data_IF_842933983670
#
_entry.id   IF_842933983670
#
_cell.length_a   1.000
_cell.length_b   1.000
_cell.length_c   1.000
_cell.angle_alpha   90.00
_cell.angle_beta   90.00
_cell.angle_gamma   90.00
#
_symmetry.space_group_name_H-M   'P 1'
#
loop_
_entity.id
_entity.type
_entity.pdbx_description
1 polymer ?
#
# COMPACT_ATOMS: atom_id res chain seq x y z
N UNK A 1 1.31 -15.03 6.71
CA UNK A 1 0.64 -14.13 6.72
C UNK A 1 -0.14 -14.64 5.55
N UNK A 2 -1.18 -14.72 4.76
CA UNK A 2 -1.81 -14.53 3.46
C UNK A 2 -1.93 -12.94 2.66
N UNK A 3 -2.33 -12.23 3.81
CA UNK A 3 -2.54 -10.94 3.58
C UNK A 3 -1.00 -10.42 2.55
N UNK A 4 -0.47 -10.27 3.54
CA UNK A 4 1.50 -9.44 2.42
C UNK A 4 1.47 -10.27 1.33
N UNK A 5 1.08 -11.27 1.33
CA UNK A 5 1.75 -12.06 -0.02
C UNK A 5 0.61 -11.61 -0.87
N UNK A 6 -0.56 -11.14 -0.55
CA UNK A 6 -1.36 -11.12 -1.77
C UNK A 6 -1.69 -9.21 -1.79
N UNK A 7 -0.97 -8.74 -0.88
CA UNK A 7 -0.35 -6.98 -1.30
C UNK A 7 0.58 -7.31 -1.84
N UNK A 8 1.53 -7.91 -2.06
CA UNK A 8 3.39 -8.25 -2.21
C UNK A 8 2.74 -8.77 -4.20
N UNK A 9 1.70 -9.44 -4.29
CA UNK A 9 1.87 -9.57 -5.76
C UNK A 9 1.10 -8.84 -6.63
N UNK A 10 -0.05 -7.93 -5.92
CA UNK A 10 -1.39 -6.92 -6.23
C UNK A 10 0.00 -5.86 -6.27
N UNK A 11 0.78 -5.11 -5.84
CA UNK A 11 1.94 -4.55 -6.15
C UNK A 11 3.17 -4.71 -7.20
N UNK A 12 3.20 -5.95 -7.29
CA UNK A 12 4.00 -6.27 -8.63
C UNK A 12 3.50 -5.89 -9.69
N UNK A 13 2.18 -6.95 -9.90
CA UNK A 13 1.29 -6.44 -10.93
C UNK A 13 1.19 -5.32 -11.51
N UNK A 14 1.01 -3.93 -10.35
CA UNK A 14 0.71 -2.82 -10.57
C UNK A 14 2.39 -2.10 -11.14
N UNK A 15 3.48 -2.52 -10.30
CA UNK A 15 4.42 -2.25 -11.06
C UNK A 15 5.20 -2.93 -12.73
N UNK A 16 4.48 -4.32 -13.26
CA UNK A 16 4.59 -4.05 -14.30
C UNK A 16 3.98 -3.60 -15.37
N UNK A 17 2.11 -3.19 -15.01
CA UNK A 17 1.06 -2.27 -15.80
C UNK A 17 2.22 -1.22 -15.99
N UNK A 18 2.49 -0.31 -14.83
CA UNK A 18 2.95 1.28 -14.87
C UNK A 18 4.50 1.32 -15.78
N UNK A 19 5.12 0.03 -15.83
CA UNK A 19 6.35 0.14 -17.07
C UNK A 19 5.54 -0.28 -18.49
N UNK A 20 4.56 -0.91 -18.72
CA UNK A 20 3.57 -1.29 -19.89
C UNK A 20 3.13 0.14 -20.25
N UNK A 21 2.67 0.71 -18.99
CA UNK A 21 2.18 2.08 -19.31
C UNK A 21 3.10 3.61 -20.32
N UNK A 22 4.24 3.20 -19.13
CA UNK A 22 5.10 4.09 -19.34
C UNK A 22 5.79 4.06 -20.79
N UNK A 23 5.91 2.81 -21.15
CA UNK A 23 6.55 2.24 -22.60
C UNK A 23 5.79 2.72 -23.81
N UNK A 24 4.56 1.90 -23.55
CA UNK A 24 3.13 2.56 -24.50
C UNK A 24 3.37 4.29 -24.82
N UNK A 25 3.32 5.03 -24.16
CA UNK A 25 3.56 6.28 -24.03
C UNK A 25 4.89 7.00 -24.69
N UNK A 26 5.74 5.98 -25.25
CA UNK A 26 7.27 5.99 -25.76
C UNK A 26 7.92 6.68 -24.57
N UNK A 27 8.35 6.58 -23.53
CA UNK A 27 8.83 6.88 -22.09
C UNK A 27 9.68 5.78 -22.44
N UNK A 28 10.87 5.77 -21.27
CA UNK A 28 11.74 4.75 -20.47
C UNK A 28 11.93 4.30 -19.86
N UNK A 29 11.95 3.36 -19.01
CA UNK A 29 11.89 3.32 -17.72
C UNK A 29 13.15 3.27 -17.20
N UNK A 30 13.96 3.99 -15.83
CA UNK A 30 15.79 3.90 -15.60
C UNK A 30 15.15 3.09 -13.87
N UNK A 31 15.39 1.78 -13.84
CA UNK A 31 15.21 0.56 -12.62
C UNK A 31 16.25 0.69 -11.71
N UNK A 32 17.85 1.67 -12.15
CA UNK A 32 18.22 1.63 -11.53
C UNK A 32 18.28 2.74 -10.23
N UNK A 33 17.34 3.74 -10.44
CA UNK A 33 16.82 4.76 -10.15
C UNK A 33 15.86 4.02 -8.59
N UNK A 34 16.29 4.08 -7.32
CA UNK A 34 15.34 3.92 -6.37
C UNK A 34 15.41 5.23 -5.65
N UNK A 35 13.72 5.85 -5.90
CA UNK A 35 13.56 6.88 -5.30
C UNK A 35 13.47 6.75 -3.51
N UNK A 36 13.05 5.70 -2.85
CA UNK A 36 12.45 5.13 -1.70
C UNK A 36 13.49 4.92 -0.35
N UNK A 37 13.66 6.20 0.22
CA UNK A 37 14.36 6.12 1.60
C UNK A 37 13.42 5.22 2.31
N UNK A 38 13.66 3.66 2.49
CA UNK A 38 13.08 3.09 3.70
C UNK A 38 13.30 4.04 4.74
N UNK A 39 12.17 4.29 5.78
CA UNK A 39 12.40 4.46 7.29
C UNK A 39 12.64 3.16 7.82
N UNK A 40 14.13 3.06 8.17
CA UNK A 40 14.45 1.63 8.80
C UNK A 40 13.82 1.07 9.81
N UNK A 41 13.53 -0.40 10.02
CA UNK A 41 12.62 -0.61 10.94
C UNK A 41 13.34 -0.66 12.25
N UNK A 42 12.60 -0.18 13.65
CA UNK A 42 13.05 -0.86 14.62
C UNK A 42 13.87 -2.15 14.76
N UNK A 43 14.80 -1.94 15.48
CA UNK A 43 15.34 -3.10 15.67
C UNK A 43 14.40 -4.47 16.46
N UNK A 44 14.47 -5.55 15.50
CA UNK A 44 13.80 -6.96 15.83
C UNK A 44 13.76 -7.50 17.53
N UNK A 45 14.68 -6.83 18.11
CA UNK A 45 15.04 -7.38 19.69
C UNK A 45 13.44 -7.20 21.07
N UNK A 46 12.51 -6.04 20.20
CA UNK A 46 12.21 -5.93 21.60
C UNK A 46 10.41 -6.02 21.02
N UNK A 47 10.10 -6.91 20.13
CA UNK A 47 8.78 -7.10 19.84
C UNK A 47 8.15 -8.25 20.59
N UNK A 48 7.10 -8.40 21.59
CA UNK A 48 6.07 -9.26 21.72
C UNK A 48 5.27 -9.49 20.48
N UNK A 49 4.99 -10.98 20.92
CA UNK A 49 4.08 -11.71 19.58
C UNK A 49 3.12 -10.89 18.84
N UNK A 50 1.82 -10.17 19.50
CA UNK A 50 1.07 -9.72 19.05
C UNK A 50 1.56 -8.27 18.68
N UNK A 51 3.17 -7.40 18.67
CA UNK A 51 3.46 -6.52 18.30
C UNK A 51 3.39 -6.37 17.31
N UNK A 52 4.43 -7.46 16.53
CA UNK A 52 4.80 -7.52 15.57
C UNK A 52 3.63 -7.91 14.18
N UNK A 53 2.71 -8.38 14.25
CA UNK A 53 1.13 -8.57 12.97
C UNK A 53 0.87 -6.50 13.36
N UNK A 54 0.61 -6.66 14.52
CA UNK A 54 0.03 -5.08 14.63
C UNK A 54 0.91 -4.47 13.51
N UNK A 55 2.68 -3.58 13.87
CA UNK A 55 3.42 -3.37 13.21
C UNK A 55 3.71 -3.47 11.72
N UNK A 56 3.60 -4.72 11.77
CA UNK A 56 3.09 -5.30 9.87
C UNK A 56 1.94 -4.78 9.35
N UNK A 57 0.99 -4.58 9.98
CA UNK A 57 -0.35 -3.86 9.54
C UNK A 57 -0.25 -2.44 9.68
N UNK A 58 0.25 -1.82 10.47
CA UNK A 58 0.45 -0.16 10.65
C UNK A 58 1.42 0.29 8.99
N UNK A 59 2.42 -0.45 9.35
CA UNK A 59 3.29 -0.37 7.70
C UNK A 59 2.85 -0.78 6.49
N UNK A 60 2.27 -1.51 6.13
CA UNK A 60 1.32 -1.69 5.29
C UNK A 60 0.29 -0.51 4.70
N UNK A 61 -0.20 -0.13 6.42
CA UNK A 61 -0.67 0.95 5.67
C UNK A 61 -0.20 2.33 5.08
N UNK A 62 0.82 2.75 5.99
CA UNK A 62 1.36 4.02 5.81
C UNK A 62 1.77 3.78 4.42
N UNK A 63 2.68 2.74 3.90
CA UNK A 63 3.29 2.18 2.72
C UNK A 63 2.66 2.91 1.57
N UNK A 64 1.04 2.00 2.15
CA UNK A 64 -0.24 2.24 0.63
C UNK A 64 -0.78 3.93 0.94
N UNK A 65 -0.79 4.73 2.10
CA UNK A 65 -0.77 6.06 2.10
C UNK A 65 0.11 6.93 1.07
N UNK A 66 1.88 6.30 1.45
CA UNK A 66 2.45 7.12 0.74
C UNK A 66 2.17 7.00 -0.70
N UNK A 67 2.15 5.40 -1.14
CA UNK A 67 1.42 5.18 -2.29
C UNK A 67 0.51 6.21 -3.19
N UNK A 68 -0.37 6.24 -2.30
CA UNK A 68 -1.53 6.97 -2.90
C UNK A 68 -1.26 8.92 -2.78
N UNK A 69 -0.26 8.87 -1.94
CA UNK A 69 0.06 10.80 -1.90
C UNK A 69 0.88 10.71 -3.54
N UNK A 70 1.60 9.75 -3.90
CA UNK A 70 2.61 9.87 -4.86
C UNK A 70 1.65 9.51 -6.18
N UNK A 71 0.55 9.26 -6.36
CA UNK A 71 -0.44 9.23 -7.24
C UNK A 71 -1.13 10.57 -7.75
N UNK A 72 -1.10 11.04 -6.57
CA UNK A 72 -1.75 12.53 -6.61
C UNK A 72 -0.81 13.55 -7.25
N UNK A 73 0.53 13.30 -6.35
CA UNK A 73 1.67 14.28 -6.97
C UNK A 73 1.86 14.25 -8.24
N UNK A 74 1.33 12.64 -9.11
CA UNK A 74 1.63 13.00 -10.37
C UNK A 74 0.29 13.81 -11.25
N UNK A 75 -0.60 13.35 -10.50
CA UNK A 75 -2.25 13.50 -10.68
C UNK A 75 -1.99 15.36 -11.03
N UNK A 76 -1.60 15.27 -9.91
CA UNK A 76 -1.19 17.57 -10.16
C UNK A 76 -0.50 17.66 -10.53
N UNK A 77 0.31 16.71 -11.20
CA UNK A 77 1.35 17.87 -11.70
C UNK A 77 1.09 17.37 -13.06
N UNK A 78 -0.13 16.68 -14.09
CA UNK A 78 -0.56 16.31 -15.04
C UNK A 78 -1.50 17.06 -15.10
N UNK A 79 -2.15 17.77 -14.18
CA UNK A 79 -3.78 18.41 -14.19
C UNK A 79 -3.55 20.07 -13.96
N UNK A 80 -2.03 20.42 -13.73
CA UNK A 80 -1.87 21.88 -13.73
C UNK A 80 -2.13 22.43 -15.05
N UNK A 81 -3.23 23.41 -15.02
CA UNK A 81 -3.70 24.30 -16.08
C UNK A 81 -2.54 25.22 -16.61
N UNK A 82 -1.29 25.37 -15.92
CA UNK A 82 0.05 25.96 -16.91
C UNK A 82 0.19 25.48 -18.88
N UNK A 83 -0.01 26.12 -19.28
CA UNK A 83 -0.17 26.51 -20.65
C UNK A 83 0.79 24.93 -21.85
N UNK A 84 1.17 23.99 -20.66
CA UNK A 84 2.37 23.37 -21.69
C UNK A 84 2.01 22.30 -20.81
N UNK A 85 1.31 21.59 -19.93
CA UNK A 85 1.30 20.16 -19.49
C UNK A 85 -0.10 19.67 -19.22
N UNK A 86 -1.13 19.66 -20.09
CA UNK A 86 -2.27 18.98 -19.64
C UNK A 86 -3.01 17.74 -20.33
N UNK A 87 -2.59 16.47 -19.60
CA UNK A 87 -2.70 15.02 -19.85
C UNK A 87 -3.94 14.08 -19.17
N UNK A 88 -4.71 14.61 -20.11
CA UNK A 88 -6.09 13.58 -19.48
C UNK A 88 -5.72 12.08 -19.50
N UNK A 89 -4.72 11.66 -19.95
CA UNK A 89 -4.88 10.30 -20.40
C UNK A 89 -3.89 9.85 -19.38
N UNK A 90 -2.99 10.51 -18.39
CA UNK A 90 -2.47 9.54 -17.61
C UNK A 90 -3.26 10.16 -16.17
N UNK A 91 -4.10 11.24 -16.25
CA UNK A 91 -5.50 11.29 -15.32
C UNK A 91 -5.70 10.19 -15.09
N UNK A 92 -6.53 10.04 -16.41
CA UNK A 92 -7.76 8.93 -16.24
C UNK A 92 -6.89 7.37 -16.28
N UNK A 93 -5.96 7.05 -16.21
CA UNK A 93 -4.80 5.70 -16.16
C UNK A 93 -4.99 5.71 -14.24
N UNK A 94 -4.32 6.68 -14.08
CA UNK A 94 -3.83 6.82 -12.49
C UNK A 94 -5.00 6.88 -11.40
N UNK A 95 -6.46 7.21 -12.07
CA UNK A 95 -7.54 7.47 -11.29
C UNK A 95 -7.69 5.78 -11.11
N UNK A 96 -8.20 5.06 -12.47
CA UNK A 96 -8.71 3.90 -12.83
C UNK A 96 -8.08 2.48 -12.01
N UNK A 97 -6.20 2.39 -12.53
CA UNK A 97 -5.71 1.36 -11.67
C UNK A 97 -5.08 2.06 -10.68
N UNK A 98 -5.03 3.20 -10.05
CA UNK A 98 -4.66 3.81 -8.94
C UNK A 98 -5.54 3.61 -8.03
N UNK A 99 -5.82 4.98 -7.84
CA UNK A 99 -6.45 6.03 -6.65
C UNK A 99 -7.24 5.59 -6.26
N UNK A 100 -8.56 4.78 -7.22
CA UNK A 100 -9.90 3.67 -6.70
C UNK A 100 -8.84 2.75 -5.88
N UNK A 101 -7.80 1.78 -6.15
CA UNK A 101 -7.24 0.70 -5.36
C UNK A 101 -6.73 1.02 -4.09
N UNK A 102 -5.75 2.07 -4.22
CA UNK A 102 -5.22 2.86 -3.05
C UNK A 102 -6.69 3.20 -1.93
N UNK A 103 -7.31 4.00 -2.31
CA UNK A 103 -8.56 4.07 -1.49
C UNK A 103 -9.28 2.85 -0.67
N UNK A 104 -9.31 2.20 -1.55
CA UNK A 104 -10.09 0.33 -0.79
C UNK A 104 -9.05 -0.36 0.16
N UNK A 105 -7.67 -0.37 -0.66
CA UNK A 105 -6.99 -1.36 0.41
C UNK A 105 -6.39 -0.42 1.74
N UNK A 106 -6.25 0.87 1.47
CA UNK A 106 -6.35 1.81 3.11
C UNK A 106 -7.54 1.72 3.67
N UNK A 107 -8.74 2.04 3.15
CA UNK A 107 -9.60 1.33 3.99
C UNK A 107 -9.94 -0.22 4.53
N UNK A 108 -8.94 -1.17 4.17
CA UNK A 108 -9.37 -2.49 4.56
C UNK A 108 -8.24 -2.23 5.53
N UNK A 109 -7.29 -1.81 5.61
CA UNK A 109 -5.57 -2.19 5.71
C UNK A 109 -6.29 -1.22 7.62
N UNK A 110 -6.62 -0.04 7.59
CA UNK A 110 -7.19 0.77 8.44
C UNK A 110 -8.31 -0.09 9.61
N UNK A 111 -9.03 -0.68 8.92
CA UNK A 111 -10.09 -1.27 9.25
C UNK A 111 -9.84 -2.69 10.51
N UNK A 112 -8.34 -3.42 9.49
CA UNK A 112 -7.85 -4.73 10.43
C UNK A 112 -7.06 -4.15 11.34
N UNK A 113 -6.42 -3.36 10.95
CA UNK A 113 -5.65 -2.72 12.21
C UNK A 113 -6.38 -1.94 13.52
N UNK A 114 -8.07 -1.75 13.03
CA UNK A 114 -8.31 -1.60 14.56
C UNK A 114 -9.01 -2.60 15.22
N UNK A 115 -9.77 -3.58 13.96
CA UNK A 115 -9.81 -4.80 14.50
C UNK A 115 -8.70 -5.27 15.74
N UNK A 116 -7.69 -5.43 15.63
CA UNK A 116 -6.39 -5.80 15.71
C UNK A 116 -6.32 -5.52 17.34
N UNK A 117 -6.17 -4.28 17.12
CA UNK A 117 -6.42 -3.30 18.30
C UNK A 117 -7.90 -3.17 19.51
N UNK A 118 -8.97 -3.53 18.67
CA UNK A 118 -10.15 -3.75 19.88
C UNK A 118 -10.04 -5.36 20.14
N UNK A 119 -9.50 -6.06 19.57
CA UNK A 119 -9.36 -7.52 19.97
C UNK A 119 -8.28 -7.65 20.90
N UNK A 120 -6.77 -6.95 20.73
CA UNK A 120 -6.29 -6.73 22.07
C UNK A 120 -5.98 -6.39 23.40
N UNK A 121 -7.12 -5.48 23.88
CA UNK A 121 -7.76 -4.77 24.63
C UNK A 121 -8.52 -6.01 25.51
N UNK A 122 -9.01 -6.86 24.77
CA UNK A 122 -9.51 -8.51 25.59
C UNK A 122 -8.31 -8.94 26.12
N UNK A 123 -8.53 -9.48 27.57
CA UNK A 123 -7.72 -9.89 27.99
C UNK A 123 -6.44 -11.08 27.93
N UNK A 124 -6.47 -11.68 26.12
CA UNK A 124 -5.64 -12.22 26.04
C UNK A 124 -4.93 -11.93 24.66
N UNK A 125 -4.16 -10.89 24.13
CA UNK A 125 -3.31 -10.77 23.24
C UNK A 125 -3.13 -11.84 22.07
N UNK A 126 -2.65 -13.09 22.54
CA UNK A 126 -2.45 -14.01 21.74
C UNK A 126 -3.45 -14.46 21.45
N UNK A 127 -4.59 -14.93 22.03
CA UNK A 127 -6.12 -15.31 21.04
C UNK A 127 -6.24 -13.92 20.31
N UNK A 128 -6.47 -12.93 20.43
CA UNK A 128 -6.87 -11.67 19.38
C UNK A 128 -5.94 -12.24 18.14
N UNK A 129 -4.40 -12.16 18.08
CA UNK A 129 -4.07 -12.31 16.83
C UNK A 129 -4.15 -13.72 15.91
N UNK A 130 -4.35 -14.84 16.79
CA UNK A 130 -4.77 -15.53 16.45
C UNK A 130 -5.86 -16.38 16.13
N UNK A 131 -7.20 -15.43 16.27
CA UNK A 131 -8.52 -15.29 15.69
C UNK A 131 -8.62 -14.34 14.75
N UNK A 132 -7.96 -13.17 14.52
CA UNK A 132 -7.65 -12.55 13.34
C UNK A 132 -6.86 -13.14 12.45
N UNK A 133 -6.18 -13.96 12.84
CA UNK A 133 -5.22 -14.70 11.03
C UNK A 133 -6.21 -15.83 10.28
N UNK A 134 -6.83 -16.26 11.96
CA UNK A 134 -7.75 -17.38 10.99
C UNK A 134 -9.52 -16.83 10.30
N UNK A 135 -9.35 -15.42 10.54
CA UNK A 135 -10.37 -14.54 9.85
C UNK A 135 -8.96 -13.71 8.55
N UNK A 136 -8.74 -13.67 8.61
CA UNK A 136 -7.74 -13.10 7.64
C UNK A 136 -7.87 -14.85 6.24
N UNK A 137 -7.35 -15.92 7.05
CA UNK A 137 -7.29 -16.44 5.99
C UNK A 137 -8.51 -17.12 5.13
N UNK A 138 -9.73 -16.72 5.66
CA UNK A 138 -11.08 -16.83 5.37
C UNK A 138 -11.53 -15.46 3.99
N UNK A 139 -11.18 -14.35 4.51
CA UNK A 139 -11.00 -13.57 3.79
C UNK A 139 -10.60 -13.07 2.54
N UNK A 140 -8.66 -13.19 2.83
CA UNK A 140 -8.03 -12.95 1.89
C UNK A 140 -7.91 -13.82 1.19
#
# INVERSE_FOLDING_TARGET
MKLFRKLSDSTWDDAIDLIKYTTKRGGSVDLSKTTYSVVAPPPLREFRIGTVELLGLSRALDMHKHLANQAHDIHKDVSAHSQKVHDAEVMSYLEKEFVHKHADTIRNLAGYLRDVVSLSELENPNLAVFMFDEYLQKVV
#
